data_IF_659475195285
#
_entry.id   IF_659475195285
#
_cell.length_a   1.000
_cell.length_b   1.000
_cell.length_c   1.000
_cell.angle_alpha   90.00
_cell.angle_beta   90.00
_cell.angle_gamma   90.00
#
_symmetry.space_group_name_H-M   'P 1'
#
loop_
_entity.id
_entity.type
_entity.pdbx_description
1 polymer ?
#
# COMPACT_ATOMS: atom_id res chain seq x y z
N UNK A 1 5.24 -56.02 -42.06
CA UNK A 1 4.26 -54.60 -41.63
C UNK A 1 4.49 -54.73 -39.85
N UNK A 2 5.14 -54.14 -39.15
CA UNK A 2 4.95 -53.22 -37.56
C UNK A 2 4.62 -54.44 -36.54
N UNK A 3 5.44 -54.87 -35.42
CA UNK A 3 6.06 -54.17 -34.40
C UNK A 3 4.48 -53.91 -33.56
N UNK A 4 4.46 -53.93 -31.98
CA UNK A 4 5.34 -54.44 -30.54
C UNK A 4 4.82 -54.28 -29.74
N UNK A 5 4.60 -55.24 -28.83
CA UNK A 5 4.20 -55.30 -27.70
C UNK A 5 5.09 -55.51 -26.75
N UNK A 6 5.79 -54.49 -26.10
CA UNK A 6 6.57 -54.78 -24.79
C UNK A 6 6.04 -53.16 -23.41
N UNK A 7 5.71 -54.06 -22.26
CA UNK A 7 5.71 -52.93 -21.78
C UNK A 7 6.52 -52.39 -20.96
N UNK A 8 6.59 -50.71 -20.76
CA UNK A 8 7.37 -50.09 -19.95
C UNK A 8 6.20 -49.65 -18.54
N UNK A 9 6.60 -49.74 -17.65
CA UNK A 9 5.61 -49.20 -16.64
C UNK A 9 6.71 -47.81 -16.36
N UNK A 10 6.14 -46.92 -16.38
CA UNK A 10 6.59 -45.24 -16.09
C UNK A 10 6.08 -44.92 -15.22
N UNK A 11 6.99 -44.49 -14.36
CA UNK A 11 6.31 -43.85 -12.79
C UNK A 11 5.80 -42.38 -13.25
N UNK A 12 5.43 -41.94 -12.01
CA UNK A 12 4.60 -40.57 -12.01
C UNK A 12 5.07 -40.38 -11.01
N UNK A 13 6.05 -38.60 -10.95
CA UNK A 13 5.49 -37.80 -9.85
C UNK A 13 5.80 -37.98 -8.67
N UNK A 14 6.63 -37.91 -7.74
CA UNK A 14 6.99 -37.46 -6.61
C UNK A 14 6.45 -35.46 -6.19
N UNK A 15 5.23 -34.97 -5.91
CA UNK A 15 4.87 -33.99 -5.76
C UNK A 15 5.99 -32.98 -5.77
N UNK A 16 5.96 -31.74 -6.64
CA UNK A 16 6.46 -30.80 -6.64
C UNK A 16 5.85 -29.39 -5.84
N UNK A 17 5.89 -30.01 -4.87
CA UNK A 17 5.61 -28.40 -3.40
C UNK A 17 6.74 -27.59 -3.88
N UNK A 18 5.84 -26.56 -4.55
CA UNK A 18 7.07 -24.69 -4.34
C UNK A 18 7.48 -24.78 -3.39
N UNK A 19 8.85 -24.55 -3.45
CA UNK A 19 9.24 -23.90 -2.33
C UNK A 19 8.79 -22.50 -2.05
N UNK A 20 8.48 -22.40 -0.99
CA UNK A 20 7.39 -21.03 -0.46
C UNK A 20 9.31 -20.77 0.21
N UNK A 21 9.59 -19.46 -0.91
CA UNK A 21 10.52 -18.64 -0.56
C UNK A 21 10.57 -18.20 0.68
N UNK A 22 11.74 -18.19 1.57
CA UNK A 22 12.00 -17.78 3.01
C UNK A 22 11.71 -16.78 2.88
N UNK A 23 10.76 -16.41 3.96
CA UNK A 23 10.03 -15.85 4.66
C UNK A 23 10.36 -14.88 5.88
N UNK A 24 10.67 -13.50 5.69
CA UNK A 24 11.03 -12.91 7.01
C UNK A 24 9.80 -12.55 7.52
N UNK A 25 10.24 -12.55 9.48
CA UNK A 25 8.99 -12.24 9.93
C UNK A 25 9.86 -10.46 10.65
N UNK A 26 8.76 -9.58 10.24
CA UNK A 26 8.97 -8.33 10.74
C UNK A 26 8.47 -8.30 11.87
N UNK A 27 9.62 -7.87 13.32
CA UNK A 27 9.37 -8.05 14.51
C UNK A 27 9.66 -6.45 15.21
N UNK A 28 9.33 -5.99 17.03
CA UNK A 28 9.44 -4.59 17.06
C UNK A 28 11.14 -4.41 16.55
N UNK A 29 12.11 -5.44 17.07
CA UNK A 29 13.20 -5.69 17.13
C UNK A 29 14.49 -5.53 15.52
N UNK A 30 13.33 -6.27 14.35
CA UNK A 30 13.86 -6.48 13.22
C UNK A 30 12.61 -5.98 12.51
N UNK A 31 12.41 -4.26 12.15
CA UNK A 31 11.03 -4.06 11.50
C UNK A 31 11.54 -4.17 10.19
N UNK A 32 11.09 -3.84 9.20
CA UNK A 32 10.54 -4.35 7.75
C UNK A 32 10.39 -2.85 7.47
N UNK A 33 11.15 -2.12 6.53
CA UNK A 33 11.14 -0.14 6.44
C UNK A 33 10.42 0.12 5.04
N UNK A 34 9.86 1.12 4.90
CA UNK A 34 8.81 1.53 3.22
C UNK A 34 9.02 2.86 3.98
N UNK A 35 10.58 3.25 3.33
CA UNK A 35 10.67 4.38 3.26
C UNK A 35 10.07 4.92 1.84
N UNK A 36 9.53 6.16 2.27
CA UNK A 36 8.87 7.61 0.82
C UNK A 36 10.30 7.34 0.46
N UNK A 37 10.13 7.66 -1.25
CA UNK A 37 10.93 8.79 -2.30
C UNK A 37 10.40 8.94 -3.11
N UNK A 38 9.23 8.93 -3.53
CA UNK A 38 8.11 9.64 -4.46
C UNK A 38 6.86 8.79 -4.21
N UNK A 39 5.70 9.72 -4.79
CA UNK A 39 4.64 9.43 -4.43
C UNK A 39 4.19 8.27 -5.63
N UNK A 40 3.11 7.29 -5.10
CA UNK A 40 3.22 5.85 -5.45
C UNK A 40 4.49 5.28 -5.92
N UNK A 41 5.62 5.49 -5.07
CA UNK A 41 7.05 4.17 -5.53
C UNK A 41 6.41 2.63 -5.48
N UNK A 42 7.73 2.51 -5.40
CA UNK A 42 7.97 1.07 -5.45
C UNK A 42 7.98 0.52 -3.73
N UNK A 43 8.08 1.44 -2.63
CA UNK A 43 9.02 1.03 -1.62
C UNK A 43 7.69 1.32 -0.27
N UNK A 44 6.37 1.70 -1.00
CA UNK A 44 5.06 1.61 -0.20
C UNK A 44 4.96 0.32 0.31
N UNK A 45 4.29 -0.31 1.53
CA UNK A 45 4.10 -1.45 1.95
C UNK A 45 3.10 -2.08 1.38
N UNK A 46 2.12 -1.64 0.68
CA UNK A 46 0.67 -1.62 0.15
C UNK A 46 1.41 -2.41 -1.49
N UNK A 47 2.55 -1.49 -2.29
CA UNK A 47 3.24 -2.02 -3.15
C UNK A 47 3.48 -3.18 -2.80
N UNK A 48 4.36 -3.57 -1.95
CA UNK A 48 5.59 -4.09 -1.34
C UNK A 48 4.59 -5.61 -0.93
N UNK A 49 3.59 -6.12 -0.49
CA UNK A 49 2.30 -6.68 -0.58
C UNK A 49 1.85 -7.09 -1.92
N UNK A 50 1.49 -6.06 -2.68
CA UNK A 50 1.26 -6.53 -4.44
C UNK A 50 2.44 -7.06 -4.99
N UNK A 51 3.52 -6.92 -4.48
CA UNK A 51 4.37 -7.88 -5.17
C UNK A 51 5.10 -9.17 -4.29
N UNK A 52 4.84 -9.02 -3.31
CA UNK A 52 5.02 -9.99 -2.82
C UNK A 52 6.80 -9.96 -2.64
N UNK A 53 7.18 -8.70 -1.82
CA UNK A 53 8.51 -8.48 -1.47
C UNK A 53 8.89 -8.46 -2.59
N UNK A 54 8.77 -7.88 -3.95
CA UNK A 54 9.05 -7.97 -5.31
C UNK A 54 9.65 -8.99 -5.49
N UNK A 55 9.14 -10.13 -5.34
CA UNK A 55 9.06 -11.65 -5.93
C UNK A 55 8.29 -11.59 -7.36
N UNK A 56 7.14 -11.40 -7.17
CA UNK A 56 6.55 -11.11 -8.57
C UNK A 56 6.12 -9.98 -8.84
N UNK A 57 5.24 -10.00 -10.52
CA UNK A 57 4.99 -8.56 -11.12
C UNK A 57 3.93 -7.74 -9.77
N UNK A 58 3.68 -7.04 -9.87
CA UNK A 58 2.89 -6.15 -9.07
C UNK A 58 1.27 -6.67 -9.49
N UNK A 59 0.47 -7.46 -8.49
CA UNK A 59 -0.79 -7.02 -8.54
C UNK A 59 -1.90 -6.91 -7.33
N UNK A 60 -3.49 -5.81 -7.59
CA UNK A 60 -3.99 -5.82 -6.59
C UNK A 60 -3.54 -6.16 -5.07
N UNK A 61 -3.49 -5.73 -4.11
CA UNK A 61 -2.79 -6.32 -2.77
C UNK A 61 -4.39 -6.97 -2.18
N UNK A 62 -5.65 -6.13 -2.84
CA UNK A 62 -6.95 -6.78 -2.04
C UNK A 62 -7.03 -7.56 -2.92
N UNK A 63 -7.53 -7.23 -4.23
CA UNK A 63 -8.29 -8.25 -4.98
C UNK A 63 -7.76 -9.08 -5.80
N UNK A 64 -7.03 -9.08 -5.97
CA UNK A 64 -5.73 -10.24 -6.72
C UNK A 64 -4.92 -11.10 -5.77
N UNK A 65 -4.42 -10.49 -4.79
CA UNK A 65 -3.70 -10.91 -3.72
C UNK A 65 -4.12 -11.89 -2.20
N UNK A 66 -5.59 -11.06 -1.99
CA UNK A 66 -6.23 -10.95 -0.21
C UNK A 66 -5.05 -11.11 0.35
N UNK A 67 -4.31 -10.08 0.12
CA UNK A 67 -2.97 -9.73 1.13
C UNK A 67 -3.72 -8.67 2.49
N UNK A 68 -4.71 -7.86 1.68
CA UNK A 68 -4.86 -6.67 2.45
C UNK A 68 -6.62 -6.75 2.38
N UNK A 69 -7.20 -6.38 3.41
CA UNK A 69 -9.16 -6.10 3.07
C UNK A 69 -9.20 -4.81 3.01
N UNK A 70 -9.94 -3.78 2.25
CA UNK A 70 -10.60 -2.69 2.22
C UNK A 70 -12.07 -3.08 2.36
N UNK A 71 -12.54 -1.47 2.77
CA UNK A 71 -13.70 -1.25 3.20
C UNK A 71 -13.99 0.03 3.13
N UNK A 72 -15.23 1.05 3.26
CA UNK A 72 -15.84 1.96 3.32
C UNK A 72 -16.84 2.05 3.62
N UNK A 73 -17.44 3.16 4.55
CA UNK A 73 -18.85 3.61 4.82
C UNK A 73 -19.93 3.23 4.53
N UNK A 74 -19.77 3.47 3.19
CA UNK A 74 -20.80 3.15 1.95
C UNK A 74 -19.90 3.65 0.84
N UNK A 75 -20.57 2.62 -0.41
CA UNK A 75 -19.72 2.81 -1.72
C UNK A 75 -21.36 3.59 -2.22
N UNK A 76 -21.02 4.62 -3.18
CA UNK A 76 -21.64 4.95 -4.23
C UNK A 76 -21.43 4.99 -5.80
N UNK A 77 -20.16 4.71 -5.98
CA UNK A 77 -20.15 3.80 -7.08
C UNK A 77 -18.23 4.02 -6.92
N UNK A 78 -18.27 2.74 -7.71
CA UNK A 78 -16.62 2.14 -8.25
C UNK A 78 -16.68 0.51 -6.80
N UNK A 79 -15.19 0.23 -6.94
CA UNK A 79 -15.21 -1.06 -5.93
C UNK A 79 -13.94 -0.06 -4.61
N UNK A 80 -14.21 -1.05 -3.71
CA UNK A 80 -13.00 -0.35 -2.97
C UNK A 80 -12.11 -1.13 -3.06
N UNK A 81 -11.57 -1.87 -3.35
CA UNK A 81 -10.40 -2.69 -3.75
C UNK A 81 -9.21 -1.63 -4.64
N UNK A 82 -9.82 -0.91 -5.45
CA UNK A 82 -9.61 0.02 -6.53
C UNK A 82 -8.89 1.04 -5.22
N UNK A 83 -9.02 1.28 -4.16
CA UNK A 83 -8.21 2.20 -3.54
C UNK A 83 -6.83 2.45 -2.94
N UNK A 84 -6.63 0.74 -2.72
CA UNK A 84 -5.00 0.26 -2.71
C UNK A 84 -4.57 -0.01 -4.23
N UNK A 85 -4.83 0.03 -5.32
CA UNK A 85 -4.26 0.20 -6.65
C UNK A 85 -3.70 1.04 -7.34
N UNK A 86 -3.20 0.61 -8.24
CA UNK A 86 -2.26 1.25 -8.94
C UNK A 86 -2.93 2.38 -10.14
N UNK A 87 -4.23 2.38 -10.20
CA UNK A 87 -4.32 2.96 -11.61
C UNK A 87 -5.28 4.50 -11.24
N UNK A 88 -4.51 5.90 -12.00
CA UNK A 88 -5.17 6.84 -11.94
C UNK A 88 -6.55 7.02 -12.62
N UNK A 89 -7.06 5.88 -13.34
CA UNK A 89 -8.70 5.89 -13.75
C UNK A 89 -9.55 5.86 -12.54
N UNK A 90 -9.80 5.10 -11.41
CA UNK A 90 -10.49 4.70 -10.44
C UNK A 90 -11.17 6.01 -10.29
N UNK A 91 -12.36 5.51 -10.59
CA UNK A 91 -13.72 6.81 -9.91
C UNK A 91 -14.63 6.28 -8.51
N UNK A 92 -13.83 5.54 -7.53
CA UNK A 92 -14.66 5.22 -6.55
C UNK A 92 -14.94 6.87 -5.55
N UNK A 93 -16.29 6.51 -5.32
CA UNK A 93 -16.84 7.08 -3.77
C UNK A 93 -17.79 6.73 -2.80
N UNK A 94 -17.87 7.14 -1.56
CA UNK A 94 -19.07 6.91 -0.81
C UNK A 94 -20.07 7.80 -1.36
N UNK A 95 -21.35 7.42 -0.45
CA UNK A 95 -22.55 7.94 -0.26
C UNK A 95 -22.15 9.32 -0.49
N UNK A 96 -23.21 10.29 -0.44
CA UNK A 96 -23.23 11.91 0.17
C UNK A 96 -23.03 11.90 1.73
N UNK A 97 -22.59 11.35 2.74
CA UNK A 97 -22.91 11.03 3.95
C UNK A 97 -21.69 11.95 4.55
N UNK A 98 -22.00 12.96 5.62
CA UNK A 98 -21.12 13.24 6.52
C UNK A 98 -20.35 12.15 7.07
N UNK A 99 -18.76 12.76 7.54
CA UNK A 99 -17.91 11.47 8.14
C UNK A 99 -17.74 10.00 7.09
N UNK A 100 -17.93 10.00 6.16
CA UNK A 100 -17.76 9.00 5.58
C UNK A 100 -16.16 8.63 5.48
N UNK A 101 -15.83 7.21 5.26
CA UNK A 101 -14.58 6.94 5.27
C UNK A 101 -13.91 6.18 4.69
N UNK A 102 -12.94 5.12 4.40
CA UNK A 102 -12.19 4.43 3.97
C UNK A 102 -11.25 4.00 5.18
N UNK A 103 -11.12 2.26 4.68
CA UNK A 103 -10.47 1.49 5.77
C UNK A 103 -9.42 0.47 4.95
N UNK A 104 -8.17 0.55 5.16
CA UNK A 104 -7.47 -1.00 4.64
C UNK A 104 -7.01 -1.47 6.22
N UNK A 105 -7.43 -3.12 6.33
CA UNK A 105 -7.00 -3.71 7.02
C UNK A 105 -5.81 -4.72 6.63
N UNK A 106 -4.72 -4.75 6.94
CA UNK A 106 -3.28 -5.42 6.73
C UNK A 106 -3.44 -6.94 7.17
N UNK A 107 -4.72 -7.48 7.98
CA UNK A 107 -5.12 -8.65 8.33
C UNK A 107 -4.14 -8.94 9.55
N UNK A 108 -4.80 -10.44 10.05
CA UNK A 108 -3.95 -10.57 11.46
C UNK A 108 -2.68 -10.79 10.76
N UNK A 109 -2.13 -10.30 12.59
CA UNK A 109 -0.79 -10.47 12.66
C UNK A 109 0.40 -10.01 12.12
N UNK A 110 -0.21 -8.93 11.13
CA UNK A 110 0.44 -7.33 10.87
C UNK A 110 0.13 -5.95 11.78
N UNK A 111 1.34 -4.97 12.12
CA UNK A 111 0.69 -4.18 12.56
C UNK A 111 2.30 -3.23 11.70
N UNK A 112 1.96 -2.07 11.51
CA UNK A 112 2.13 -1.17 10.35
C UNK A 112 2.95 0.33 11.63
N UNK A 113 4.00 0.73 11.83
CA UNK A 113 4.15 2.10 12.46
C UNK A 113 4.26 3.61 11.17
N UNK A 114 3.37 3.53 11.39
CA UNK A 114 3.79 4.79 9.60
C UNK A 114 4.46 5.62 10.35
N UNK A 115 5.24 6.15 9.11
CA UNK A 115 5.91 7.35 8.94
C UNK A 115 5.04 8.76 8.02
N UNK A 116 4.21 7.82 7.27
CA UNK A 116 3.42 8.96 6.37
C UNK A 116 2.45 8.16 5.48
N UNK A 117 1.73 8.92 4.69
CA UNK A 117 1.04 8.10 3.32
C UNK A 117 1.21 9.19 2.35
N UNK A 118 0.51 8.20 1.15
CA UNK A 118 0.23 8.82 0.24
C UNK A 118 -1.23 8.69 -0.44
N UNK A 119 -1.91 9.62 -0.74
CA UNK A 119 -3.11 9.73 -1.80
C UNK A 119 -2.97 10.27 -2.85
N UNK A 120 -4.30 9.46 -3.80
CA UNK A 120 -4.53 10.32 -5.29
C UNK A 120 -5.88 10.51 -5.52
N UNK A 121 -6.19 11.45 -6.06
CA UNK A 121 -7.35 12.43 -6.58
C UNK A 121 -7.45 11.76 -7.80
N UNK A 122 -9.20 11.50 -8.17
CA UNK A 122 -9.56 10.86 -9.12
C UNK A 122 -9.07 11.08 -10.40
N UNK A 123 -9.57 11.26 -11.71
CA UNK A 123 -9.13 12.18 -12.71
C UNK A 123 -10.93 13.55 -13.08
N UNK A 124 -10.31 14.20 -11.83
CA UNK A 124 -11.40 15.41 -12.32
C UNK A 124 -11.10 15.95 -11.09
N UNK A 125 -11.13 17.49 -11.47
CA UNK A 125 -10.67 18.78 -10.23
C UNK A 125 -12.36 19.01 -9.31
N UNK A 126 -13.22 18.46 -9.57
CA UNK A 126 -14.50 18.10 -8.78
C UNK A 126 -14.87 17.46 -7.31
N UNK A 127 -14.75 18.49 -6.58
CA UNK A 127 -15.51 17.37 -5.29
C UNK A 127 -14.35 16.54 -5.06
N UNK A 128 -13.04 17.41 -4.89
CA UNK A 128 -11.91 16.56 -4.65
C UNK A 128 -12.12 16.67 -2.92
N UNK A 129 -10.95 15.63 -2.09
CA UNK A 129 -11.29 15.70 -0.31
C UNK A 129 -9.98 17.09 -0.05
N UNK A 130 -10.74 17.22 0.66
CA UNK A 130 -10.17 18.98 0.97
C UNK A 130 -9.82 18.59 2.71
N UNK A 131 -10.36 17.79 3.88
CA UNK A 131 -10.08 17.29 4.94
C UNK A 131 -10.00 15.81 5.20
N UNK A 132 -9.19 15.50 6.24
CA UNK A 132 -9.50 14.53 6.28
C UNK A 132 -8.68 13.86 7.67
N UNK A 133 -9.23 13.01 8.93
CA UNK A 133 -8.68 12.40 9.81
C UNK A 133 -8.51 10.71 9.96
N UNK A 134 -6.85 10.46 10.19
CA UNK A 134 -6.43 9.12 9.55
C UNK A 134 -6.24 8.77 11.38
N UNK A 135 -7.02 7.50 11.46
CA UNK A 135 -7.19 6.53 12.32
C UNK A 135 -5.83 5.14 12.32
N UNK A 136 -5.60 4.29 13.30
CA UNK A 136 -5.09 3.48 13.56
C UNK A 136 -5.80 2.44 14.80
N UNK A 137 -6.12 1.08 13.94
CA UNK A 137 -6.45 0.32 15.03
C UNK A 137 -6.12 -1.21 15.26
N UNK A 138 -6.19 -1.85 15.98
CA UNK A 138 -5.59 -3.42 16.39
C UNK A 138 -6.54 -4.31 16.26
N UNK A 139 -7.83 -3.93 16.56
CA UNK A 139 -9.24 -4.92 16.92
C UNK A 139 -10.28 -4.30 15.90
N UNK A 140 -10.42 -3.08 15.59
CA UNK A 140 -11.29 -2.42 14.67
C UNK A 140 -12.39 -1.38 15.69
N UNK A 141 -12.13 -1.79 16.85
CA UNK A 141 -12.98 -1.47 17.78
C UNK A 141 -12.92 0.35 18.68
N UNK A 142 -11.55 -0.23 19.07
CA UNK A 142 -10.34 1.27 19.75
C UNK A 142 -9.42 1.78 18.48
N UNK A 143 -9.68 3.16 18.22
CA UNK A 143 -8.75 3.33 16.78
C UNK A 143 -8.17 5.06 17.86
N UNK A 144 -6.93 4.65 17.75
CA UNK A 144 -6.49 5.73 17.75
C UNK A 144 -5.59 7.00 17.13
N UNK A 145 -5.92 8.40 17.09
CA UNK A 145 -5.92 9.23 15.86
C UNK A 145 -4.38 9.43 15.81
N UNK A 146 -4.44 9.36 14.46
CA UNK A 146 -2.36 10.02 14.05
C UNK A 146 -2.30 10.68 13.34
N UNK A 147 -2.79 10.99 12.27
CA UNK A 147 -3.10 12.54 11.71
C UNK A 147 -4.30 13.35 11.33
N UNK A 148 -4.10 14.35 10.88
CA UNK A 148 -5.43 15.48 10.70
C UNK A 148 -4.71 16.76 9.28
N UNK A 149 -5.55 16.21 8.70
CA UNK A 149 -5.74 17.34 7.32
C UNK A 149 -6.78 18.75 7.14
N UNK A 150 -6.61 19.32 7.32
CA UNK A 150 -7.57 20.97 7.19
C UNK A 150 -7.64 21.66 5.73
N UNK A 151 -8.23 21.78 5.36
CA UNK A 151 -8.60 22.51 4.01
C UNK A 151 -7.42 22.66 2.96
N UNK A 152 -6.44 20.96 2.98
CA UNK A 152 -6.09 20.63 2.18
C UNK A 152 -5.79 20.71 0.64
N UNK A 153 -5.37 21.50 -0.25
CA UNK A 153 -5.47 21.77 -1.90
C UNK A 153 -4.69 21.58 -2.37
N UNK A 154 -3.71 20.00 -2.08
CA UNK A 154 -2.81 19.03 -2.98
C UNK A 154 -3.47 18.03 -3.80
N UNK A 155 -4.58 18.09 -3.60
CA UNK A 155 -5.57 16.89 -4.40
C UNK A 155 -6.40 17.42 -5.31
N UNK A 156 -6.28 18.75 -5.52
CA UNK A 156 -7.18 19.67 -6.30
C UNK A 156 -7.05 19.32 -7.67
N UNK A 157 -5.88 19.09 -8.23
CA UNK A 157 -5.66 18.86 -9.71
C UNK A 157 -6.23 17.22 -10.23
N UNK A 158 -6.88 16.96 -11.65
CA UNK A 158 -7.16 15.37 -11.81
C UNK A 158 -5.76 14.72 -11.55
N UNK A 159 -5.78 13.58 -11.35
CA UNK A 159 -4.87 12.67 -10.98
C UNK A 159 -3.79 12.62 -10.00
N UNK A 160 -3.69 14.03 -9.28
CA UNK A 160 -3.23 14.70 -8.40
C UNK A 160 -2.37 13.84 -7.43
N UNK A 161 -0.91 13.39 -7.30
CA UNK A 161 -1.03 12.71 -5.64
C UNK A 161 -0.36 13.42 -4.91
N UNK A 162 0.09 13.40 -3.65
CA UNK A 162 0.81 14.34 -2.57
C UNK A 162 0.98 13.26 -1.76
N UNK A 163 2.03 13.45 -0.78
CA UNK A 163 2.59 12.18 0.23
C UNK A 163 2.40 13.31 1.56
N UNK A 164 1.86 12.74 2.48
CA UNK A 164 1.40 13.68 4.08
C UNK A 164 2.91 12.61 4.92
N UNK A 165 3.73 13.48 5.68
CA UNK A 165 4.55 12.85 6.88
C UNK A 165 3.48 13.00 7.88
N UNK A 166 3.48 11.93 8.85
CA UNK A 166 2.72 11.73 10.05
C UNK A 166 4.23 12.81 10.96
N UNK A 167 3.40 13.44 11.86
CA UNK A 167 4.55 13.94 12.30
C UNK A 167 4.81 13.33 13.75
N UNK A 168 6.38 13.22 14.39
CA UNK A 168 6.44 12.40 15.65
C UNK A 168 5.97 12.68 17.00
N UNK A 169 4.38 12.76 16.99
CA UNK A 169 3.68 13.27 18.40
C UNK A 169 4.30 11.56 19.19
N UNK A 170 3.66 11.36 20.83
CA UNK A 170 4.00 10.54 21.46
C UNK A 170 2.61 9.62 21.22
N UNK A 171 1.80 10.14 20.75
CA UNK A 171 0.98 9.34 20.67
C UNK A 171 0.17 8.41 19.45
N UNK A 172 1.21 9.02 18.34
CA UNK A 172 1.59 8.52 16.82
C UNK A 172 2.11 7.48 16.97
N UNK A 173 2.51 6.92 18.22
CA UNK A 173 4.26 6.04 18.44
C UNK A 173 3.42 4.04 18.30
N UNK A 174 2.31 4.03 18.02
CA UNK A 174 1.96 2.86 17.92
C UNK A 174 1.84 2.15 16.44
N UNK A 175 1.97 0.76 16.69
CA UNK A 175 1.89 -0.11 15.32
C UNK A 175 0.88 -0.69 15.05
N UNK A 176 0.05 -0.32 14.48
CA UNK A 176 -1.38 -0.72 14.13
C UNK A 176 -1.55 -1.69 12.89
N UNK A 177 -2.27 -2.46 12.87
CA UNK A 177 -3.61 -3.78 11.94
C UNK A 177 -3.92 -2.75 10.51
N UNK A 178 -4.75 -1.66 11.22
CA UNK A 178 -5.76 -1.08 10.68
C UNK A 178 -5.84 0.05 10.70
N UNK A 179 -5.98 0.87 8.99
CA UNK A 179 -6.08 2.39 9.23
C UNK A 179 -7.24 2.61 8.52
N UNK A 180 -7.74 3.42 8.96
CA UNK A 180 -8.92 4.57 8.39
C UNK A 180 -8.89 5.71 8.40
N UNK A 181 -9.21 6.48 7.03
CA UNK A 181 -8.85 7.99 6.88
C UNK A 181 -10.62 8.07 6.45
N UNK A 182 -10.87 9.27 7.71
CA UNK A 182 -11.98 9.28 7.46
C UNK A 182 -12.39 11.03 6.89
N UNK A 183 -13.23 11.66 6.15
CA UNK A 183 -13.44 12.87 5.98
C UNK A 183 -14.16 13.64 7.02
N UNK A 184 -13.14 14.82 6.74
CA UNK A 184 -13.60 16.04 7.40
C UNK A 184 -13.94 17.30 7.28
N UNK A 185 -15.49 17.35 7.07
CA UNK A 185 -16.47 18.54 6.19
C UNK A 185 -16.38 17.97 4.96
N UNK A 186 -16.87 19.00 4.36
CA UNK A 186 -17.14 18.97 3.03
C UNK A 186 -15.74 18.67 1.99
N UNK A 187 -16.04 18.25 0.99
CA UNK A 187 -15.08 18.51 -0.81
C UNK A 187 -15.43 19.38 -1.28
N UNK A 188 -14.63 19.67 -2.39
CA UNK A 188 -14.19 20.96 -3.03
C UNK A 188 -15.80 21.39 -3.74
N UNK A 189 -16.79 20.88 -3.96
CA UNK A 189 -17.82 20.59 -4.65
C UNK A 189 -18.80 21.14 -3.26
N UNK A 190 -18.28 20.94 -2.54
CA UNK A 190 -19.62 21.03 -1.13
C UNK A 190 -20.62 20.22 -0.90
N UNK A 191 -19.62 18.94 -0.59
CA UNK A 191 -21.01 17.78 -0.66
C UNK A 191 -20.02 16.97 0.39
N UNK A 192 -20.59 15.58 1.06
CA UNK A 192 -19.97 14.72 1.86
C UNK A 192 -19.69 13.33 1.22
N UNK A 193 -19.06 13.45 -0.03
CA UNK A 193 -19.36 12.04 -1.26
C UNK A 193 -17.27 12.47 -0.50
N UNK A 194 -16.45 11.00 0.11
CA UNK A 194 -15.13 11.01 0.07
C UNK A 194 -15.38 10.52 -1.66
N UNK A 195 -14.39 11.27 -1.81
CA UNK A 195 -13.74 10.84 -3.14
C UNK A 195 -12.37 10.41 -3.21
N UNK A 196 -11.72 9.22 -3.93
CA UNK A 196 -10.33 9.00 -3.54
C UNK A 196 -10.27 7.91 -5.08
N UNK A 197 -8.61 7.78 -5.43
CA UNK A 197 -8.40 6.80 -6.15
C UNK A 197 -7.18 6.00 -6.25
N UNK A 198 -6.48 5.95 -4.63
CA UNK A 198 -5.46 5.39 -4.14
C UNK A 198 -5.04 5.73 -2.78
N UNK A 199 -4.74 5.30 -2.31
CA UNK A 199 -3.64 5.52 -0.76
C UNK A 199 -1.95 4.40 -0.94
N UNK A 200 -1.44 4.63 -0.15
CA UNK A 200 -0.16 3.73 -0.09
C UNK A 200 0.31 4.65 1.47
N UNK A 201 0.49 3.25 2.05
CA UNK A 201 1.36 3.74 3.71
C UNK A 201 3.13 3.41 3.32
N UNK A 202 3.37 4.56 4.69
CA UNK A 202 5.11 4.19 4.47
C UNK A 202 5.23 3.98 5.95
N UNK A 203 6.64 3.71 6.96
CA UNK A 203 6.91 3.20 7.56
C UNK A 203 7.81 2.03 7.89
N UNK A 204 7.56 1.46 9.18
CA UNK A 204 8.01 -0.10 9.52
C UNK A 204 6.60 -0.90 9.68
N UNK A 205 7.03 -1.85 9.30
CA UNK A 205 6.31 -3.10 9.92
C UNK A 205 7.11 -3.79 11.13
N UNK A 206 6.21 -3.89 12.16
CA UNK A 206 6.73 -4.44 13.16
C UNK A 206 6.29 -5.87 13.45
N UNK A 207 5.46 -6.77 12.96
CA UNK A 207 4.82 -7.60 13.10
C UNK A 207 4.18 -8.03 11.79
N UNK A 208 4.18 -9.33 11.80
CA UNK A 208 3.38 -10.20 10.47
C UNK A 208 4.93 -10.95 9.82
N UNK A 209 4.11 -11.52 8.73
CA UNK A 209 5.00 -12.28 7.57
C UNK A 209 5.24 -11.75 6.72
N UNK A 210 6.71 -11.50 6.43
CA UNK A 210 7.25 -10.04 4.86
C UNK A 210 7.57 -11.97 4.25
N UNK A 211 7.11 -11.90 2.93
CA UNK A 211 7.65 -12.18 1.98
C UNK A 211 9.14 -11.83 1.90
N UNK A 212 10.28 -12.53 2.23
CA UNK A 212 11.24 -11.26 1.75
C UNK A 212 11.43 -11.45 0.39
N UNK A 213 12.10 -10.37 -0.26
CA UNK A 213 12.84 -9.93 -1.66
C UNK A 213 13.42 -10.56 -1.95
N UNK A 214 14.08 -11.10 -2.59
CA UNK A 214 15.62 -12.31 -3.20
C UNK A 214 16.50 -11.04 -2.88
N UNK A 215 17.37 -11.56 -2.12
CA UNK A 215 18.80 -10.47 -1.31
C UNK A 215 19.35 -10.64 -2.63
N UNK A 216 19.22 -9.71 -4.16
CA UNK A 216 19.85 -8.67 -4.76
C UNK A 216 19.45 -7.25 -4.86
N UNK A 217 18.36 -6.95 -4.01
CA UNK A 217 18.33 -5.71 -3.86
C UNK A 217 19.20 -4.57 -3.55
N UNK A 218 19.46 -5.26 -2.12
CA UNK A 218 20.96 -4.03 -1.43
C UNK A 218 21.93 -4.22 -2.39
N UNK A 219 22.15 -5.05 -2.90
CA UNK A 219 23.39 -4.86 -4.02
C UNK A 219 23.20 -4.34 -5.64
N UNK A 220 21.61 -4.20 -6.15
CA UNK A 220 21.01 -3.17 -6.88
C UNK A 220 21.27 -1.59 -6.17
N UNK A 221 20.66 -0.98 -4.71
CA UNK A 221 20.82 0.06 -3.70
C UNK A 221 22.56 0.28 -4.15
N UNK A 222 22.76 -0.42 -3.59
CA UNK A 222 24.86 -0.32 -3.56
C UNK A 222 25.44 -0.06 -5.02
N UNK A 223 24.94 -0.31 -5.74
CA UNK A 223 25.42 -0.09 -7.38
C UNK A 223 24.79 0.85 -8.12
N UNK A 224 23.16 1.40 -7.58
CA UNK A 224 22.98 2.55 -7.88
C UNK A 224 23.43 3.62 -7.20
N UNK A 225 23.31 3.52 -5.74
CA UNK A 225 24.14 5.12 -4.93
C UNK A 225 25.96 4.80 -5.98
N UNK A 226 26.35 3.87 -5.99
CA UNK A 226 27.80 3.80 -6.69
C UNK A 226 27.93 4.25 -8.07
N UNK A 227 26.87 4.28 -8.52
CA UNK A 227 26.24 4.91 -10.07
C UNK A 227 26.25 6.36 -9.96
N UNK A 228 25.79 6.98 -8.99
CA UNK A 228 25.46 7.96 -8.80
C UNK A 228 26.43 9.38 -8.06
N UNK A 229 26.85 8.25 -7.30
CA UNK A 229 28.63 9.31 -6.64
C UNK A 229 29.34 9.28 -7.53
N UNK A 230 29.61 8.37 -9.16
CA UNK A 230 30.07 8.24 -10.17
C UNK A 230 30.03 9.35 -11.16
N UNK A 231 28.38 9.26 -11.06
CA UNK A 231 28.15 10.69 -12.19
C UNK A 231 28.13 12.14 -11.17
N UNK A 232 29.51 12.37 -11.49
CA UNK A 232 29.93 13.75 -10.85
C UNK A 232 29.25 15.03 -11.65
N UNK A 233 28.39 15.63 -11.31
CA UNK A 233 27.46 16.46 -12.38
C UNK A 233 28.26 18.27 -11.93
N UNK A 234 29.43 18.29 -11.06
CA UNK A 234 30.21 19.29 -10.55
C UNK A 234 31.58 19.17 -11.03
N UNK A 235 32.27 18.13 -11.72
CA UNK A 235 33.30 18.07 -12.21
C UNK A 235 33.86 19.09 -13.28
N UNK A 236 33.88 20.29 -12.66
CA UNK A 236 33.92 21.80 -13.79
C UNK A 236 35.79 21.01 -14.26
N UNK A 237 35.75 21.55 -15.60
CA UNK A 237 36.67 22.27 -16.65
C UNK A 237 36.23 22.94 -17.57
#
# INVERSE_FOLDING_TARGET
YKRQDDGQQDGEGVDAAGSRGSVQTASAEAPVSFAYSSDFDSFGSLYWLGTRGHTIPWRNPASKLMEVQVAASSVGRGSVEDIVGRSASVDFRTKNEPSSWIQVDFGRGRALRLSGYCLRNRNSSAQCLMGWNLMGSNDGEDWIFLDERKMCGSLREPKATSYFPIEKSPESRGAFRMFRLIQSGVNSGNTHNLFLAGVEFYGQATAGECPQSSKNLSRQYEEAEALWDAFDPEGGF
#
